data_IF_338111504271
#
_entry.id   IF_338111504271
#
_cell.length_a   1.000
_cell.length_b   1.000
_cell.length_c   1.000
_cell.angle_alpha   90.00
_cell.angle_beta   90.00
_cell.angle_gamma   90.00
#
_symmetry.space_group_name_H-M   'P 1'
#
loop_
_entity.id
_entity.type
_entity.pdbx_description
1 polymer ?
#
# COMPACT_ATOMS: atom_id res chain seq x y z
N UNK A 1 -14.74 -0.53 -58.49
CA UNK A 1 -14.45 0.60 -57.70
C UNK A 1 -15.12 0.48 -56.50
N UNK A 2 -14.75 0.30 -55.55
CA UNK A 2 -14.79 0.69 -53.95
C UNK A 2 -16.28 0.96 -53.92
N UNK A 3 -16.48 -0.24 -52.98
CA UNK A 3 -18.22 -0.16 -51.97
C UNK A 3 -17.93 -0.69 -50.70
N UNK A 4 -17.13 -0.78 -50.48
CA UNK A 4 -16.18 -1.54 -49.06
C UNK A 4 -15.70 -0.73 -48.14
N UNK A 5 -16.10 0.81 -48.00
CA UNK A 5 -15.65 1.66 -46.83
C UNK A 5 -16.52 2.44 -45.90
N UNK A 6 -17.66 1.53 -45.26
CA UNK A 6 -18.23 1.49 -44.00
C UNK A 6 -18.20 0.39 -43.60
N UNK A 7 -17.17 -0.26 -42.90
CA UNK A 7 -17.27 -1.08 -41.52
C UNK A 7 -16.40 -1.45 -41.01
N UNK A 8 -14.87 -0.48 -41.42
CA UNK A 8 -13.56 -1.04 -40.63
C UNK A 8 -13.13 0.12 -39.45
N UNK A 9 -14.29 1.64 -39.32
CA UNK A 9 -13.89 2.29 -38.25
C UNK A 9 -14.41 2.06 -36.89
N UNK A 10 -15.78 1.33 -37.06
CA UNK A 10 -16.84 0.85 -35.66
C UNK A 10 -15.98 -0.18 -34.93
N UNK A 11 -14.79 -1.23 -35.39
CA UNK A 11 -14.08 -2.10 -34.82
C UNK A 11 -12.82 -1.58 -34.44
N UNK A 12 -12.30 -0.50 -34.85
CA UNK A 12 -11.04 0.10 -34.18
C UNK A 12 -11.06 1.31 -32.86
N UNK A 13 -12.33 1.79 -32.99
CA UNK A 13 -12.97 2.39 -31.62
C UNK A 13 -13.23 0.79 -30.02
N UNK A 14 -13.68 0.09 -30.47
CA UNK A 14 -13.56 -1.09 -29.29
C UNK A 14 -12.01 -1.56 -29.06
N UNK A 15 -11.44 -1.71 -29.69
CA UNK A 15 -9.82 -1.86 -29.54
C UNK A 15 -9.14 -1.03 -28.74
N UNK A 16 -9.63 0.47 -28.47
CA UNK A 16 -9.43 1.58 -27.43
C UNK A 16 -9.37 1.71 -26.37
N UNK A 17 -10.64 0.59 -25.45
CA UNK A 17 -10.83 0.93 -24.28
C UNK A 17 -10.54 -0.01 -23.66
N UNK A 18 -9.42 -1.12 -23.91
CA UNK A 18 -9.04 -1.41 -23.20
C UNK A 18 -7.39 -0.75 -22.23
N UNK A 19 -7.56 0.46 -22.37
CA UNK A 19 -6.58 1.66 -21.60
C UNK A 19 -6.84 1.22 -19.90
N UNK A 20 -6.92 0.08 -20.22
CA UNK A 20 -7.21 -0.45 -18.27
C UNK A 20 -5.68 0.32 -17.61
N UNK A 21 -5.84 1.34 -17.13
CA UNK A 21 -4.52 2.22 -16.07
C UNK A 21 -4.57 0.66 -15.12
N UNK A 22 -2.91 0.39 -15.68
CA UNK A 22 -2.66 -1.07 -14.72
C UNK A 22 -2.94 -1.02 -13.37
N UNK A 23 -3.30 -1.58 -12.78
CA UNK A 23 -3.53 -1.91 -11.90
C UNK A 23 -2.60 -2.32 -10.57
N UNK A 24 -2.27 -1.11 -10.16
CA UNK A 24 -1.01 -0.90 -9.73
C UNK A 24 -0.95 -2.36 -7.52
N UNK A 25 -0.15 -2.48 -7.60
CA UNK A 25 -0.38 -3.45 -6.21
C UNK A 25 0.17 -1.95 -5.18
N UNK A 26 -0.33 -2.28 -3.85
CA UNK A 26 -0.35 -1.28 -3.13
C UNK A 26 0.25 -1.94 -1.76
N UNK A 27 1.27 -1.14 -1.22
CA UNK A 27 1.99 -1.46 0.08
C UNK A 27 2.07 -0.46 0.82
N UNK A 28 0.94 -0.81 2.10
CA UNK A 28 1.38 0.34 3.27
C UNK A 28 2.20 0.12 4.49
N UNK A 29 3.25 1.15 4.62
CA UNK A 29 3.94 0.61 5.53
C UNK A 29 3.14 2.08 7.04
N UNK A 30 3.37 1.23 8.12
CA UNK A 30 2.82 1.96 9.56
C UNK A 30 4.75 2.22 10.32
N UNK A 31 4.29 3.64 10.57
CA UNK A 31 5.97 3.27 11.57
C UNK A 31 5.33 4.23 12.11
N UNK A 32 6.05 4.33 13.67
CA UNK A 32 6.20 5.33 14.82
C UNK A 32 8.13 5.52 15.17
N UNK A 33 7.68 7.01 15.16
CA UNK A 33 8.85 7.62 16.07
C UNK A 33 9.46 6.70 16.96
N UNK A 34 10.77 6.74 17.60
CA UNK A 34 11.17 5.95 18.22
C UNK A 34 12.65 6.91 19.07
N UNK A 35 13.22 6.29 20.63
CA UNK A 35 14.29 6.95 20.85
C UNK A 35 15.16 6.34 20.04
N UNK A 36 16.25 7.10 20.38
CA UNK A 36 17.67 6.34 20.25
C UNK A 36 17.98 5.00 21.05
N UNK A 37 17.93 4.82 21.87
CA UNK A 37 18.06 3.78 23.20
C UNK A 37 16.76 2.71 22.84
N UNK A 38 15.95 2.13 21.74
CA UNK A 38 15.47 1.25 21.54
C UNK A 38 16.29 -0.06 21.00
N UNK A 39 15.70 -1.38 21.75
CA UNK A 39 16.73 -2.41 21.29
C UNK A 39 15.84 -3.15 20.27
N UNK A 40 16.31 -3.92 19.28
CA UNK A 40 15.68 -3.97 18.10
C UNK A 40 15.41 -5.41 17.45
N UNK A 41 14.90 -5.41 16.80
CA UNK A 41 14.82 -6.31 14.78
C UNK A 41 15.42 -5.47 14.24
N UNK A 42 16.36 -5.92 12.97
CA UNK A 42 17.23 -5.35 12.63
C UNK A 42 16.72 -4.49 11.23
N UNK A 43 15.53 -5.27 10.93
CA UNK A 43 14.70 -5.33 9.18
C UNK A 43 13.57 -4.20 9.45
N UNK A 44 13.24 -3.83 11.17
CA UNK A 44 11.86 -3.22 11.87
C UNK A 44 11.71 -1.54 11.41
N UNK A 45 12.94 -1.01 10.53
CA UNK A 45 13.28 0.24 10.83
C UNK A 45 12.82 0.56 9.49
N UNK A 46 12.97 2.14 8.89
CA UNK A 46 12.86 3.46 8.25
C UNK A 46 13.91 4.68 8.85
N UNK A 47 15.43 4.90 8.24
CA UNK A 47 15.34 5.68 8.74
C UNK A 47 15.10 7.08 7.38
N UNK A 48 14.77 8.23 7.73
CA UNK A 48 14.66 9.40 7.31
C UNK A 48 15.23 10.55 7.20
N UNK A 49 15.31 11.67 6.40
CA UNK A 49 15.06 13.35 7.22
C UNK A 49 14.55 13.18 8.33
N UNK A 50 13.59 12.86 8.79
CA UNK A 50 12.99 13.26 10.01
C UNK A 50 12.94 12.30 11.53
N UNK A 51 13.18 11.36 10.99
CA UNK A 51 13.87 10.51 12.25
C UNK A 51 14.28 8.75 12.05
N UNK A 52 14.72 7.88 12.40
CA UNK A 52 14.70 6.80 12.81
C UNK A 52 12.81 6.47 12.68
N UNK A 53 12.45 5.64 12.13
CA UNK A 53 10.71 5.33 12.26
C UNK A 53 11.15 3.43 12.84
N UNK A 54 10.42 3.22 13.65
CA UNK A 54 9.74 1.85 13.64
C UNK A 54 8.72 1.04 12.73
N UNK A 55 9.21 0.53 11.99
CA UNK A 55 7.81 -0.32 11.12
C UNK A 55 7.08 -1.27 12.60
N UNK A 56 5.70 -0.64 12.64
CA UNK A 56 4.88 -1.75 13.09
C UNK A 56 4.24 -2.69 12.30
N UNK A 57 3.87 -2.80 11.08
CA UNK A 57 3.34 -3.51 10.08
C UNK A 57 3.79 -3.15 8.71
N UNK A 58 3.61 -4.00 7.94
CA UNK A 58 3.78 -3.79 6.32
C UNK A 58 2.21 -4.55 5.56
N UNK A 59 1.43 -3.59 5.36
CA UNK A 59 0.12 -4.57 4.32
C UNK A 59 0.16 -4.59 2.99
N UNK A 60 0.42 -5.77 2.25
CA UNK A 60 0.37 -5.82 0.40
C UNK A 60 -1.23 -6.08 0.60
N UNK A 61 -1.32 -4.89 -0.59
CA UNK A 61 -2.56 -5.54 -1.39
C UNK A 61 -2.34 -5.51 -2.66
N UNK A 62 -3.70 -6.46 -3.39
CA UNK A 62 -3.69 -6.76 -4.70
C UNK A 62 -3.82 -5.19 -5.68
N UNK A 63 -3.80 -6.14 -6.75
CA UNK A 63 -4.09 -5.02 -8.46
C UNK A 63 -5.69 -4.22 -7.75
N UNK A 64 -6.50 -5.37 -6.92
CA UNK A 64 -7.68 -4.85 -7.03
C UNK A 64 -8.40 -4.61 -5.64
N UNK A 65 -7.36 -4.21 -5.14
CA UNK A 65 -7.28 -3.44 -3.04
C UNK A 65 -7.68 -4.33 -2.21
N UNK A 66 -7.58 -5.55 -2.69
CA UNK A 66 -7.51 -6.48 -1.54
C UNK A 66 -6.17 -6.97 -0.61
N UNK A 67 -6.27 -7.52 0.53
CA UNK A 67 -5.09 -7.26 1.35
C UNK A 67 -4.71 -8.99 1.10
N UNK A 68 -3.66 -8.73 0.50
CA UNK A 68 -2.87 -10.06 0.95
C UNK A 68 -2.22 -10.81 1.67
N UNK A 69 -1.66 -10.21 2.53
CA UNK A 69 -0.96 -10.58 3.61
C UNK A 69 -0.71 -9.17 4.44
N UNK A 70 -0.06 -9.80 5.25
CA UNK A 70 0.27 -8.57 6.47
C UNK A 70 1.96 -9.11 7.22
N UNK A 71 3.45 -8.32 6.93
CA UNK A 71 4.32 -8.54 7.77
C UNK A 71 3.87 -7.64 9.44
N UNK A 72 4.29 -8.60 10.47
CA UNK A 72 4.12 -7.83 11.78
C UNK A 72 5.54 -7.82 12.15
N UNK A 73 6.04 -6.64 12.26
CA UNK A 73 7.34 -6.58 13.34
C UNK A 73 7.49 -6.90 14.64
N UNK A 74 8.17 -8.23 14.81
CA UNK A 74 8.15 -8.65 16.05
C UNK A 74 10.24 -8.49 16.69
N UNK A 75 10.52 -8.51 17.84
CA UNK A 75 11.65 -8.46 17.96
C UNK A 75 12.54 -9.77 17.32
N UNK A 76 12.41 -10.73 16.93
CA UNK A 76 13.17 -11.28 16.17
C UNK A 76 12.87 -11.35 14.45
N UNK A 77 12.22 -10.39 13.86
CA UNK A 77 11.77 -10.10 12.12
C UNK A 77 10.59 -10.28 12.18
N UNK A 78 10.24 -10.02 10.88
CA UNK A 78 8.92 -9.96 10.71
C UNK A 78 8.03 -11.15 10.87
N UNK A 79 7.01 -11.54 11.27
CA UNK A 79 5.79 -12.18 11.41
C UNK A 79 4.72 -12.06 10.26
N UNK A 80 4.50 -12.92 9.20
CA UNK A 80 3.90 -12.96 7.76
C UNK A 80 2.81 -13.70 8.36
N UNK A 81 1.26 -13.00 8.12
CA UNK A 81 0.03 -12.97 8.15
C UNK A 81 -0.49 -13.19 6.64
N UNK A 82 -1.20 -14.27 6.49
CA UNK A 82 -2.37 -14.28 5.18
C UNK A 82 -3.90 -13.30 5.84
N UNK A 83 -4.65 -13.64 4.62
CA UNK A 83 -5.76 -12.79 5.30
C UNK A 83 -6.55 -13.68 5.51
N UNK A 84 -6.23 -15.31 5.57
CA UNK A 84 -7.05 -16.58 5.78
C UNK A 84 -7.00 -16.55 7.46
N UNK A 85 -5.79 -16.51 8.09
CA UNK A 85 -5.05 -16.26 9.41
C UNK A 85 -5.72 -15.49 10.12
N UNK A 86 -5.53 -13.95 9.61
CA UNK A 86 -6.45 -12.53 10.27
C UNK A 86 -7.87 -12.66 10.23
N UNK A 87 -8.52 -13.79 9.51
CA UNK A 87 -9.95 -13.31 9.32
C UNK A 87 -10.24 -14.27 10.61
N UNK A 88 -9.69 -15.44 11.10
CA UNK A 88 -9.61 -16.06 11.83
C UNK A 88 -9.30 -15.49 13.40
N UNK A 89 -8.72 -14.54 13.61
CA UNK A 89 -8.41 -13.12 14.84
C UNK A 89 -9.04 -11.75 14.43
N UNK A 90 -10.50 -11.38 13.81
CA UNK A 90 -10.52 -10.05 14.15
C UNK A 90 -9.92 -9.25 15.52
N UNK A 91 -9.28 -9.67 16.24
CA UNK A 91 -9.08 -8.75 16.99
C UNK A 91 -7.65 -8.40 16.28
N UNK A 92 -6.86 -9.30 16.07
CA UNK A 92 -5.62 -8.83 15.51
C UNK A 92 -5.75 -8.41 14.32
N UNK A 93 -6.94 -8.66 13.16
CA UNK A 93 -6.45 -7.77 11.90
C UNK A 93 -7.04 -6.43 12.37
N UNK A 94 -8.13 -6.15 13.78
CA UNK A 94 -8.19 -4.82 13.76
C UNK A 94 -6.82 -4.24 14.39
N UNK A 95 -6.11 -4.78 15.35
CA UNK A 95 -5.03 -3.91 15.51
C UNK A 95 -3.76 -3.38 14.30
N UNK A 96 -3.45 -3.85 13.31
CA UNK A 96 -3.47 -3.66 12.05
C UNK A 96 -3.74 -2.08 11.33
N UNK A 97 -5.16 -2.14 11.70
CA UNK A 97 -5.99 -0.73 11.48
C UNK A 97 -6.16 -0.78 9.71
N UNK A 98 -5.84 -2.19 9.24
CA UNK A 98 -5.97 -2.18 7.48
C UNK A 98 -7.21 -1.45 7.08
N UNK A 99 -8.18 -1.11 7.33
CA UNK A 99 -9.22 -0.46 6.80
C UNK A 99 -9.56 0.99 6.94
N UNK A 100 -8.63 1.41 7.77
CA UNK A 100 -8.28 2.92 7.73
C UNK A 100 -7.62 3.51 6.67
N UNK A 101 -7.20 2.59 5.83
CA UNK A 101 -6.61 3.57 4.38
C UNK A 101 -7.91 3.96 3.02
N UNK A 102 -8.75 3.57 3.43
CA UNK A 102 -9.59 3.97 1.70
C UNK A 102 -10.79 4.90 2.85
N UNK A 103 -10.13 5.54 3.74
CA UNK A 103 -11.73 6.82 4.10
C UNK A 103 -10.36 7.76 4.38
N UNK A 104 -10.92 8.97 3.20
CA UNK A 104 -9.97 9.93 3.36
C UNK A 104 -9.90 10.47 4.92
N UNK A 105 -10.98 10.96 5.29
CA UNK A 105 -11.31 11.32 6.22
C UNK A 105 -10.43 10.96 7.92
N UNK A 106 -9.90 9.62 7.50
CA UNK A 106 -9.10 9.37 8.87
C UNK A 106 -7.84 9.94 8.76
N UNK A 107 -7.42 10.45 8.16
CA UNK A 107 -6.04 11.33 7.82
C UNK A 107 -6.17 12.71 8.12
N UNK A 108 -7.16 13.92 8.05
CA UNK A 108 -7.37 14.50 8.12
C UNK A 108 -6.53 15.74 9.20
N UNK A 109 -5.91 14.52 10.17
CA UNK A 109 -4.94 15.85 11.20
C UNK A 109 -3.27 15.58 10.45
N UNK A 110 -3.10 14.44 9.36
CA UNK A 110 -1.62 14.11 9.08
C UNK A 110 -1.65 15.20 7.94
N UNK A 111 0.17 15.71 8.19
CA UNK A 111 0.55 16.28 6.89
C UNK A 111 0.77 15.81 5.79
N UNK A 112 0.08 15.59 4.44
CA UNK A 112 0.62 15.06 3.68
C UNK A 112 1.60 15.46 2.60
N UNK A 113 2.31 14.23 2.18
CA UNK A 113 3.55 14.98 1.23
C UNK A 113 3.38 13.76 0.27
N UNK A 114 3.80 13.81 -0.80
CA UNK A 114 3.96 13.18 -2.15
C UNK A 114 5.15 13.04 -2.73
N UNK A 115 5.77 11.87 -3.10
CA UNK A 115 7.32 11.81 -3.91
C UNK A 115 7.51 10.94 -4.50
N UNK A 116 7.40 11.04 -5.81
CA UNK A 116 7.15 9.87 -7.08
C UNK A 116 5.63 9.37 -6.66
N UNK A 117 5.77 8.12 -6.50
CA UNK A 117 4.70 6.88 -6.61
C UNK A 117 4.49 6.67 -4.62
N UNK A 118 4.77 7.37 -4.10
CA UNK A 118 4.91 7.40 -2.21
C UNK A 118 3.95 8.46 -2.32
N UNK A 119 3.33 8.25 -1.19
CA UNK A 119 2.65 9.52 -0.59
C UNK A 119 2.87 9.18 1.67
N UNK A 120 3.35 10.28 1.52
CA UNK A 120 3.32 10.22 3.22
C UNK A 120 2.41 10.75 3.81
N UNK A 121 1.88 10.21 4.75
CA UNK A 121 0.73 10.89 6.02
C UNK A 121 1.27 11.13 7.47
N UNK A 122 1.91 11.69 7.73
CA UNK A 122 2.80 12.25 8.94
C UNK A 122 2.14 13.33 10.03
N UNK A 123 2.27 12.27 11.16
CA UNK A 123 1.75 13.42 12.56
C UNK A 123 3.07 13.04 13.39
N UNK A 124 2.44 13.61 14.39
CA UNK A 124 3.66 14.03 16.21
C UNK A 124 4.03 12.32 16.13
N UNK A 125 3.68 11.57 15.65
CA UNK A 125 4.35 10.41 16.62
C UNK A 125 4.14 8.99 15.59
N UNK A 126 3.42 9.13 14.70
CA UNK A 126 3.53 8.08 13.56
C UNK A 126 3.32 8.73 12.34
N UNK A 127 3.75 7.76 11.36
CA UNK A 127 3.88 7.79 9.76
C UNK A 127 3.15 6.84 9.11
N UNK A 128 2.28 7.36 8.22
CA UNK A 128 1.64 6.16 7.56
C UNK A 128 2.33 6.56 5.80
N UNK A 129 3.10 5.26 5.00
CA UNK A 129 3.78 5.79 4.07
C UNK A 129 3.04 4.61 3.06
N UNK A 130 2.43 5.06 1.77
CA UNK A 130 1.70 4.41 0.90
C UNK A 130 2.52 4.42 -0.28
N UNK A 131 2.58 3.14 -0.97
CA UNK A 131 3.34 2.68 -2.30
C UNK A 131 2.93 2.35 -3.31
N UNK A 132 2.57 3.05 -4.50
CA UNK A 132 1.93 2.14 -5.35
C UNK A 132 2.84 1.41 -6.50
N UNK A 133 3.25 0.58 -6.19
CA UNK A 133 4.15 -0.39 -7.30
C UNK A 133 3.38 -0.30 -8.13
N UNK A 134 4.04 -0.07 -9.46
CA UNK A 134 3.54 -0.40 -11.13
C UNK A 134 3.79 -2.18 -10.87
N UNK A 135 2.72 -2.51 -11.52
CA UNK A 135 2.43 -3.87 -11.91
C UNK A 135 4.17 -4.02 -13.19
N UNK A 136 4.55 -4.95 -12.47
CA UNK A 136 5.45 -5.69 -14.09
C UNK A 136 3.92 -6.33 -14.70
N UNK A 137 3.80 -6.04 -15.56
CA UNK A 137 3.02 -7.18 -16.35
C UNK A 137 3.76 -8.35 -16.89
N UNK A 138 3.57 -9.37 -15.73
CA UNK A 138 4.20 -10.87 -15.98
C UNK A 138 3.14 -11.10 -17.62
#
# INVERSE_FOLDING_TARGET
MIKYQIKLSILISFLLINCSVKKTELEIIRAKKVSENYSYNPMGFIENNYRKLNIKNISHYDKEGKLKEVLWNKPNGFLKYTLSELKNDVALLNSFDIDTIYIDKKYIGYIKEKRNDTVFYLSDDEVIIEIKKKGLDE
#
